data_IF_965629734903
#
_entry.id   IF_965629734903
#
_cell.length_a   1.000
_cell.length_b   1.000
_cell.length_c   1.000
_cell.angle_alpha   90.00
_cell.angle_beta   90.00
_cell.angle_gamma   90.00
#
_symmetry.space_group_name_H-M   'P 1'
#
loop_
_entity.id
_entity.type
_entity.pdbx_description
1 polymer ?
#
# COMPACT_ATOMS: atom_id res chain seq x y z
N UNK A 1 34.03 20.94 9.84
CA UNK A 1 34.45 20.08 9.33
C UNK A 1 35.31 20.71 7.95
N UNK A 2 36.16 19.92 8.01
CA UNK A 2 37.03 20.09 7.13
C UNK A 2 36.69 19.59 5.44
N UNK A 3 37.23 20.40 4.31
CA UNK A 3 36.59 19.83 2.94
C UNK A 3 36.81 18.79 2.53
N UNK A 4 37.68 17.91 3.06
CA UNK A 4 38.13 16.70 2.26
C UNK A 4 37.04 15.43 3.64
N UNK A 5 36.72 16.13 4.89
CA UNK A 5 35.83 15.09 5.59
C UNK A 5 34.47 15.02 5.03
N UNK A 6 34.15 16.14 4.39
CA UNK A 6 32.69 16.18 3.93
C UNK A 6 32.60 15.45 2.49
N UNK A 7 33.76 15.58 1.62
CA UNK A 7 34.11 14.64 0.18
C UNK A 7 33.74 13.25 0.80
N UNK A 8 34.84 12.90 2.05
CA UNK A 8 34.40 11.41 2.32
C UNK A 8 33.07 11.10 2.72
N UNK A 9 32.44 11.83 3.83
CA UNK A 9 31.02 11.73 3.91
C UNK A 9 30.00 11.37 2.66
N UNK A 10 30.68 12.55 1.33
CA UNK A 10 29.19 12.20 0.51
C UNK A 10 29.84 11.16 -0.31
N UNK A 11 30.85 10.93 -0.35
CA UNK A 11 31.22 9.63 -1.03
C UNK A 11 30.95 8.34 0.03
N UNK A 12 30.12 8.36 1.14
CA UNK A 12 29.53 7.21 2.12
C UNK A 12 30.84 6.10 2.56
N UNK A 13 32.00 7.12 2.74
CA UNK A 13 33.28 6.50 3.17
C UNK A 13 33.70 7.09 4.78
N UNK A 14 33.21 7.81 4.82
CA UNK A 14 33.33 8.26 6.18
C UNK A 14 32.14 7.90 7.63
N UNK A 15 32.40 8.07 8.84
CA UNK A 15 31.42 8.01 9.95
C UNK A 15 31.54 9.40 10.77
N UNK A 16 30.13 9.80 10.72
CA UNK A 16 29.96 11.26 11.44
C UNK A 16 28.80 10.94 12.79
N UNK A 17 29.46 11.45 13.45
CA UNK A 17 28.81 11.61 15.00
C UNK A 17 27.29 12.63 14.91
N UNK A 18 26.19 12.54 15.44
CA UNK A 18 24.75 12.98 15.18
C UNK A 18 25.08 13.77 15.42
N UNK A 19 26.34 14.94 16.85
CA UNK A 19 26.16 16.31 16.86
C UNK A 19 26.75 16.82 15.42
N UNK A 20 27.39 16.04 15.00
CA UNK A 20 28.23 16.78 13.38
C UNK A 20 27.20 16.53 12.32
N UNK A 21 26.05 15.95 12.78
CA UNK A 21 24.95 15.40 11.59
C UNK A 21 24.38 17.27 11.73
N UNK A 22 24.17 17.11 13.37
CA UNK A 22 22.84 18.30 13.94
C UNK A 22 23.67 19.76 12.80
N UNK A 23 24.81 19.92 13.72
CA UNK A 23 25.78 20.89 13.04
C UNK A 23 25.90 21.47 11.15
N UNK A 24 25.70 19.97 11.04
CA UNK A 24 25.45 20.25 8.66
C UNK A 24 24.08 20.70 8.94
N UNK A 25 23.05 19.69 9.73
CA UNK A 25 21.68 20.38 9.10
C UNK A 25 21.23 21.70 9.23
N UNK A 26 21.87 22.27 10.79
CA UNK A 26 21.50 24.07 10.92
C UNK A 26 22.61 24.70 9.79
N UNK A 27 23.70 24.12 9.32
CA UNK A 27 24.10 24.96 8.51
C UNK A 27 23.48 25.06 7.09
N UNK A 28 22.85 23.95 6.42
CA UNK A 28 22.24 23.79 5.54
C UNK A 28 20.46 24.77 5.76
N UNK A 29 20.51 24.88 6.85
CA UNK A 29 19.40 25.48 7.16
C UNK A 29 17.97 24.33 7.27
N UNK A 30 18.08 23.16 7.63
CA UNK A 30 17.77 22.20 7.78
C UNK A 30 17.55 21.59 8.73
N UNK A 31 16.34 20.94 9.25
CA UNK A 31 16.05 19.77 10.78
C UNK A 31 17.02 18.48 10.30
N UNK A 32 17.29 18.48 11.57
CA UNK A 32 18.56 16.95 11.36
C UNK A 32 17.85 15.53 10.92
N UNK A 33 16.32 15.54 11.06
CA UNK A 33 15.26 14.60 10.01
C UNK A 33 15.63 14.64 8.98
N UNK A 34 15.35 15.78 8.69
CA UNK A 34 15.42 16.21 6.99
C UNK A 34 16.26 15.80 6.31
N UNK A 35 17.91 15.88 6.83
CA UNK A 35 19.19 16.22 6.50
C UNK A 35 19.12 14.28 6.28
N UNK A 36 19.09 13.70 7.25
CA UNK A 36 19.06 11.70 7.27
C UNK A 36 17.94 11.29 6.67
N UNK A 37 16.69 12.03 6.30
CA UNK A 37 15.62 11.00 5.13
C UNK A 37 16.21 10.73 4.13
N UNK A 38 16.36 9.62 3.64
CA UNK A 38 16.25 8.65 2.58
C UNK A 38 16.15 9.07 1.62
N UNK A 39 16.91 9.76 0.64
CA UNK A 39 16.43 10.58 -0.97
C UNK A 39 15.97 8.87 -1.50
N UNK A 40 15.04 8.29 -1.04
CA UNK A 40 14.49 7.55 -1.84
C UNK A 40 13.58 8.31 -2.57
N UNK A 41 13.41 7.95 -3.91
CA UNK A 41 12.41 8.75 -4.79
C UNK A 41 10.84 8.46 -3.68
N UNK A 42 10.12 9.45 -3.79
CA UNK A 42 8.77 9.02 -3.44
C UNK A 42 7.89 7.98 -3.79
N UNK A 43 7.20 6.48 -3.07
CA UNK A 43 6.47 5.89 -3.67
C UNK A 43 5.62 5.92 -4.74
N UNK A 44 6.00 5.25 -6.06
CA UNK A 44 4.94 5.59 -6.91
C UNK A 44 3.99 5.07 -7.21
N UNK A 45 3.67 3.65 -6.23
CA UNK A 45 2.53 2.96 -6.62
C UNK A 45 1.17 3.78 -5.77
N UNK A 46 0.28 3.56 -6.50
CA UNK A 46 -0.91 4.71 -5.62
C UNK A 46 -1.59 3.49 -5.42
N UNK A 47 -2.23 3.41 -4.12
CA UNK A 47 -2.61 2.06 -3.13
C UNK A 47 -3.93 2.56 -3.24
N UNK A 48 -5.43 2.42 -3.84
CA UNK A 48 -6.85 2.72 -3.26
C UNK A 48 -7.53 1.78 -2.52
N UNK A 49 -7.92 2.49 -1.12
CA UNK A 49 -8.32 1.63 0.10
C UNK A 49 -10.06 2.02 0.18
N UNK A 50 -10.56 1.34 0.60
CA UNK A 50 -12.22 1.10 1.20
C UNK A 50 -12.62 0.45 0.97
N UNK A 51 -14.40 0.36 1.54
CA UNK A 51 -15.12 -0.84 2.05
C UNK A 51 -15.17 -1.35 0.21
N UNK A 52 -16.07 -2.19 0.60
CA UNK A 52 -16.32 -2.83 -0.75
C UNK A 52 -17.22 -2.22 -1.54
N UNK A 53 -17.35 -1.60 -2.74
CA UNK A 53 -18.47 -0.90 -3.33
C UNK A 53 -18.20 0.26 -3.77
N UNK A 54 -17.14 0.90 -2.90
CA UNK A 54 -16.60 1.94 -2.88
C UNK A 54 -16.48 2.55 -4.20
N UNK A 55 -15.87 1.88 -4.91
CA UNK A 55 -15.41 2.66 -6.29
C UNK A 55 -13.90 2.28 -6.83
N UNK A 56 -13.08 1.27 -6.06
CA UNK A 56 -11.94 1.04 -5.99
C UNK A 56 -11.34 1.07 -7.58
N UNK A 57 -12.14 -0.13 -8.04
CA UNK A 57 -11.53 -0.49 -9.52
C UNK A 57 -12.04 0.36 -10.50
N UNK A 58 -13.23 0.87 -10.32
CA UNK A 58 -13.55 1.95 -11.32
C UNK A 58 -12.83 2.83 -11.67
N UNK A 59 -12.07 3.58 -10.22
CA UNK A 59 -11.17 4.92 -10.16
C UNK A 59 -10.07 4.20 -10.34
N UNK A 60 -9.57 3.11 -10.12
CA UNK A 60 -8.38 2.68 -10.20
C UNK A 60 -8.50 2.32 -12.17
N UNK A 61 -8.87 1.83 -12.47
CA UNK A 61 -8.97 1.91 -14.19
C UNK A 61 -8.78 2.88 -14.90
N UNK A 62 -9.42 3.74 -14.38
CA UNK A 62 -9.40 5.11 -15.31
C UNK A 62 -7.57 6.18 -14.99
N UNK A 63 -7.63 5.83 -13.48
CA UNK A 63 -6.23 6.70 -12.72
C UNK A 63 -4.83 5.43 -13.59
N UNK A 64 -5.10 4.68 -13.64
CA UNK A 64 -4.21 3.93 -14.42
C UNK A 64 -3.33 4.45 -16.06
N UNK A 65 -5.13 4.18 -16.77
CA UNK A 65 -5.10 4.66 -18.01
C UNK A 65 -4.62 6.20 -18.07
N UNK A 66 -5.25 7.15 -17.02
CA UNK A 66 -4.47 8.42 -17.18
C UNK A 66 -3.30 8.56 -17.00
N UNK A 67 -2.16 7.57 -16.22
CA UNK A 67 -0.84 7.90 -15.64
C UNK A 67 -0.14 6.98 -16.61
N UNK A 68 -0.54 6.24 -17.75
CA UNK A 68 -0.11 5.29 -18.27
C UNK A 68 0.75 4.02 -17.21
N UNK A 69 0.04 3.60 -16.49
CA UNK A 69 0.31 2.66 -15.25
C UNK A 69 -0.60 1.56 -15.12
N UNK A 70 -0.16 0.37 -15.00
CA UNK A 70 -0.55 -1.05 -14.66
C UNK A 70 -1.98 -0.49 -13.71
N UNK A 71 -2.69 -1.20 -13.62
CA UNK A 71 -4.19 -1.15 -12.73
C UNK A 71 -4.24 -2.49 -12.42
N UNK A 72 -4.10 -2.87 -10.69
CA UNK A 72 -4.16 -4.04 -10.56
C UNK A 72 -4.71 -3.87 -9.22
N UNK A 73 -5.73 -5.11 -9.14
CA UNK A 73 -6.49 -6.01 -7.97
C UNK A 73 -5.99 -6.61 -7.29
N UNK A 74 -5.77 -6.45 -5.90
CA UNK A 74 -4.87 -7.27 -5.04
C UNK A 74 -5.76 -8.91 -4.39
N UNK A 75 -7.03 -8.63 -4.78
CA UNK A 75 -7.60 -9.70 -4.46
C UNK A 75 -7.81 -10.63 -5.55
N UNK A 76 -7.35 -10.42 -7.09
CA UNK A 76 -7.54 -11.36 -8.15
C UNK A 76 -5.40 -11.57 -8.32
N UNK A 77 -4.70 -10.72 -7.70
CA UNK A 77 -3.05 -11.59 -7.63
C UNK A 77 -3.40 -12.47 -6.21
N UNK A 78 -3.71 -12.04 -5.12
CA UNK A 78 -4.19 -13.42 -4.07
C UNK A 78 -4.85 -15.03 -5.27
N UNK A 79 -5.82 -14.29 -5.40
CA UNK A 79 -6.45 -16.02 -6.59
C UNK A 79 -5.72 -16.68 -7.41
N UNK A 80 -4.77 -15.90 -7.99
CA UNK A 80 -3.65 -16.14 -9.18
C UNK A 80 -2.30 -16.97 -8.17
N UNK A 81 -2.29 -16.00 -7.32
CA UNK A 81 -0.96 -17.01 -6.03
C UNK A 81 -1.24 -18.49 -5.57
N UNK A 82 -2.80 -18.43 -5.02
CA UNK A 82 -3.28 -19.49 -4.23
C UNK A 82 -3.88 -20.51 -5.51
N UNK A 83 -4.19 -20.34 -6.52
CA UNK A 83 -5.20 -21.24 -7.52
C UNK A 83 -6.16 -21.37 -7.17
N UNK A 84 -6.93 -20.49 -6.39
CA UNK A 84 -8.07 -20.55 -6.55
C UNK A 84 -8.68 -19.39 -5.51
N UNK A 85 -10.48 -19.91 -5.98
CA UNK A 85 -11.31 -18.00 -5.80
C UNK A 85 -11.09 -17.90 -4.46
N UNK A 86 -11.13 -16.67 -4.32
CA UNK A 86 -11.32 -15.77 -2.70
C UNK A 86 -12.59 -17.06 -1.41
N UNK A 87 -13.52 -16.96 -2.17
CA UNK A 87 -14.58 -17.61 -1.78
C UNK A 87 -14.67 -19.47 -1.45
N UNK A 88 -13.25 -19.93 -2.10
CA UNK A 88 -12.97 -21.59 -2.13
C UNK A 88 -11.61 -21.33 -0.56
N UNK A 89 -11.24 -19.95 -1.16
CA UNK A 89 -9.64 -19.89 -0.09
C UNK A 89 -10.53 -19.93 1.49
N UNK A 90 -11.24 -19.15 1.54
CA UNK A 90 -12.07 -18.93 2.70
C UNK A 90 -12.85 -19.72 3.26
N UNK A 91 -13.29 -20.70 2.43
CA UNK A 91 -14.19 -21.82 3.00
C UNK A 91 -13.19 -23.06 3.26
N UNK A 92 -12.35 -23.47 2.44
CA UNK A 92 -10.87 -24.65 2.94
C UNK A 92 -9.97 -24.26 4.02
N UNK A 93 -9.55 -22.58 3.72
CA UNK A 93 -8.33 -22.42 4.79
C UNK A 93 -8.79 -21.85 5.98
N UNK A 94 -9.42 -20.96 6.00
CA UNK A 94 -10.25 -19.42 6.69
C UNK A 94 -9.53 -18.17 6.26
N UNK A 95 -9.78 -17.37 7.22
CA UNK A 95 -9.13 -15.91 7.63
C UNK A 95 -7.43 -15.64 7.46
N UNK A 96 -7.12 -16.52 8.04
CA UNK A 96 -5.47 -16.24 8.74
C UNK A 96 -5.06 -17.16 7.45
N UNK A 97 -4.92 -17.67 6.45
CA UNK A 97 -4.73 -18.14 5.63
C UNK A 97 -4.75 -17.45 4.61
N UNK A 98 -6.07 -16.58 3.94
CA UNK A 98 -6.04 -15.34 3.09
C UNK A 98 -5.31 -14.35 3.80
N UNK A 99 -5.30 -13.84 4.63
CA UNK A 99 -4.17 -12.74 5.37
C UNK A 99 -2.79 -13.18 5.27
N UNK A 100 -2.64 -14.54 5.23
CA UNK A 100 -0.66 -14.90 5.02
C UNK A 100 -0.39 -14.81 3.04
N UNK A 101 -1.69 -15.37 2.39
CA UNK A 101 -1.73 -14.69 1.25
C UNK A 101 -1.65 -13.30 0.58
N UNK A 102 -2.61 -12.61 1.26
CA UNK A 102 -2.65 -11.33 0.93
C UNK A 102 -1.58 -10.56 0.99
N UNK A 103 -1.03 -10.58 2.56
CA UNK A 103 0.57 -9.98 2.46
C UNK A 103 1.59 -10.34 1.66
N UNK A 104 1.24 -11.52 1.27
CA UNK A 104 2.42 -12.39 0.37
C UNK A 104 2.37 -11.57 -1.38
N UNK A 105 0.95 -11.60 -1.67
CA UNK A 105 1.00 -11.16 -2.93
C UNK A 105 0.99 -9.48 -2.81
N UNK A 106 0.76 -8.74 -1.77
CA UNK A 106 1.08 -7.45 -1.67
C UNK A 106 2.73 -6.96 -1.95
N UNK A 107 3.71 -7.73 -1.33
CA UNK A 107 5.00 -7.57 -1.22
C UNK A 107 5.47 -7.94 -2.70
N UNK A 108 4.54 -9.20 -3.75
CA UNK A 108 5.19 -9.35 -4.77
C UNK A 108 4.88 -8.13 -5.64
N UNK A 109 3.63 -7.55 -5.60
CA UNK A 109 3.04 -6.65 -6.38
C UNK A 109 4.03 -5.46 -6.44
N UNK A 110 4.39 -5.29 -5.00
CA UNK A 110 5.08 -3.97 -4.99
C UNK A 110 6.34 -4.36 -5.54
N UNK A 111 7.25 -5.34 -5.29
CA UNK A 111 8.63 -5.73 -5.96
C UNK A 111 8.25 -5.66 -7.11
N UNK A 112 7.84 -6.43 -8.17
CA UNK A 112 7.56 -6.36 -9.57
C UNK A 112 6.70 -5.34 -10.11
N UNK A 113 6.30 -4.06 -9.64
CA UNK A 113 5.14 -3.16 -10.18
C UNK A 113 5.85 -2.06 -9.30
N UNK A 114 6.93 -1.03 -9.79
CA UNK A 114 7.64 0.06 -8.85
C UNK A 114 6.19 1.01 -9.01
N UNK A 115 5.85 1.40 -10.37
CA UNK A 115 4.97 1.61 -10.46
C UNK A 115 3.59 1.02 -11.05
N UNK A 116 2.47 1.52 -10.39
CA UNK A 116 1.02 0.62 -10.47
C UNK A 116 0.09 1.63 -9.53
N UNK A 117 -1.35 1.62 -10.32
CA UNK A 117 -2.27 1.48 -9.35
C UNK A 117 -2.94 0.60 -8.76
N UNK A 118 -3.10 0.34 -7.47
CA UNK A 118 -3.41 -1.24 -6.47
C UNK A 118 -4.33 -0.90 -5.95
N UNK A 119 -5.52 -1.49 -6.29
CA UNK A 119 -6.85 -1.37 -5.78
C UNK A 119 -6.74 -2.45 -4.30
N UNK A 120 -6.99 -2.44 -3.10
CA UNK A 120 -6.67 -2.98 -2.14
C UNK A 120 -8.53 -3.91 -1.65
N UNK A 121 -8.17 -5.04 -0.71
CA UNK A 121 -9.53 -5.52 -0.40
C UNK A 121 -10.01 -4.30 0.76
N UNK A 122 -11.09 -4.53 0.86
CA UNK A 122 -11.82 -3.72 1.97
C UNK A 122 -11.83 -4.05 3.01
N UNK A 123 -10.92 -5.20 3.58
CA UNK A 123 -10.44 -5.88 4.90
C UNK A 123 -9.27 -5.68 5.28
N UNK A 124 -8.33 -4.79 4.44
CA UNK A 124 -6.67 -5.26 4.36
C UNK A 124 -6.36 -4.37 5.71
N UNK A 125 -6.88 -3.23 5.72
CA UNK A 125 -6.52 -2.64 7.35
C UNK A 125 -6.18 -3.32 8.61
N UNK A 126 -7.34 -4.10 8.76
CA UNK A 126 -7.48 -5.28 9.65
C UNK A 126 -6.47 -5.85 9.55
N UNK A 127 -5.62 -5.87 9.16
CA UNK A 127 -3.82 -6.97 8.49
C UNK A 127 -2.92 -5.67 8.88
N UNK A 128 -2.43 -5.49 10.25
CA UNK A 128 -1.61 -4.12 11.17
C UNK A 128 -0.09 -4.76 10.06
N UNK A 129 0.44 -5.82 9.76
CA UNK A 129 1.38 -6.20 9.03
C UNK A 129 1.43 -5.26 7.89
N UNK A 130 0.48 -5.94 6.58
CA UNK A 130 -0.09 -5.57 5.52
C UNK A 130 -0.20 -4.00 5.08
N UNK A 131 -1.08 -3.25 6.01
CA UNK A 131 -1.87 -2.05 6.48
C UNK A 131 -0.50 -1.48 6.36
N UNK A 132 0.88 -1.64 7.35
CA UNK A 132 1.79 -0.86 7.51
C UNK A 132 2.79 -1.05 6.30
N UNK A 133 2.96 -1.96 5.93
CA UNK A 133 3.65 -2.28 4.43
C UNK A 133 3.12 -1.04 3.75
N UNK A 134 1.89 -1.49 2.88
CA UNK A 134 1.06 -0.32 2.07
C UNK A 134 1.36 1.19 2.64
N UNK A 135 1.82 1.64 3.62
CA UNK A 135 1.56 2.86 4.10
C UNK A 135 3.30 3.19 3.68
N UNK A 136 3.86 2.28 4.16
CA UNK A 136 5.47 2.90 3.44
C UNK A 136 5.76 2.81 2.38
N UNK A 137 5.16 1.90 1.51
CA UNK A 137 5.82 1.62 0.09
C UNK A 137 4.91 2.36 -0.70
N UNK A 138 3.64 2.71 -0.43
CA UNK A 138 2.71 3.40 -1.60
C UNK A 138 1.81 5.41 -1.14
N UNK A 139 1.57 5.76 -2.06
CA UNK A 139 0.62 6.86 -1.45
C UNK A 139 -0.94 6.15 -1.30
N UNK A 140 -1.01 5.96 -0.29
CA UNK A 140 -2.74 5.83 0.17
C UNK A 140 -3.84 6.79 -0.45
N UNK A 141 -4.73 6.23 -0.66
CA UNK A 141 -6.01 7.32 -1.18
C UNK A 141 -7.12 6.72 -0.79
N UNK A 142 -7.83 6.90 -0.02
CA UNK A 142 -8.85 6.76 0.65
C UNK A 142 -10.25 6.20 0.42
N UNK A 143 -10.80 5.95 -0.16
CA UNK A 143 -12.42 6.18 -1.56
C UNK A 143 -12.98 5.95 -0.58
N UNK A 144 -14.24 6.86 0.05
CA UNK A 144 -15.29 6.61 0.71
C UNK A 144 -16.69 7.21 -0.30
N UNK A 145 -17.61 6.11 0.00
CA UNK A 145 -18.59 6.08 -0.33
C UNK A 145 -20.17 5.93 0.70
N UNK A 146 -21.03 6.72 0.13
CA UNK A 146 -22.18 6.70 1.26
C UNK A 146 -22.65 5.08 1.47
N UNK A 147 -23.36 4.89 3.19
CA UNK A 147 -23.41 3.34 2.97
C UNK A 147 -25.18 3.22 2.09
N UNK A 148 -25.63 3.82 1.38
CA UNK A 148 -26.71 3.59 0.40
C UNK A 148 -26.19 3.02 -0.70
N UNK A 149 -25.09 3.54 -1.05
CA UNK A 149 -24.39 3.60 -2.25
C UNK A 149 -23.37 2.36 -2.47
N UNK A 150 -22.52 1.92 -1.03
CA UNK A 150 -22.29 0.85 -1.07
C UNK A 150 -22.92 -0.35 -1.56
N UNK A 151 -24.28 -0.24 -0.66
CA UNK A 151 -24.93 -1.44 -0.67
C UNK A 151 -25.66 -1.53 -1.85
N UNK A 152 -26.30 -0.50 -2.52
CA UNK A 152 -26.26 -0.69 -3.91
C UNK A 152 -25.76 -1.49 -4.91
N UNK A 153 -24.21 -0.90 -4.78
CA UNK A 153 -22.98 -1.38 -5.05
C UNK A 153 -22.79 -2.62 -5.36
N UNK A 154 -22.46 -3.10 -3.79
CA UNK A 154 -22.21 -4.52 -3.16
C UNK A 154 -23.05 -5.80 -3.99
N UNK A 155 -24.57 -5.39 -3.86
CA UNK A 155 -25.50 -6.02 -4.17
C UNK A 155 -25.89 -6.41 -5.70
N UNK A 156 -25.32 -5.04 -6.72
CA UNK A 156 -25.52 -5.51 -8.08
C UNK A 156 -24.16 -6.07 -8.67
N UNK A 157 -22.92 -6.09 -7.54
CA UNK A 157 -22.05 -6.95 -8.01
C UNK A 157 -22.00 -8.70 -7.74
N UNK A 158 -23.05 -8.76 -7.20
CA UNK A 158 -23.69 -10.21 -6.45
C UNK A 158 -22.49 -11.18 -5.65
N UNK A 159 -21.89 -9.90 -5.00
CA UNK A 159 -20.99 -10.74 -4.37
C UNK A 159 -21.63 -10.40 -2.37
N UNK A 160 -21.77 -11.73 -2.04
CA UNK A 160 -22.10 -12.23 -0.79
C UNK A 160 -20.89 -12.73 0.13
N UNK A 161 -19.64 -12.55 0.22
CA UNK A 161 -18.50 -12.86 1.07
C UNK A 161 -19.01 -11.84 2.38
N UNK A 162 -18.30 -12.57 3.24
CA UNK A 162 -18.12 -12.41 4.90
C UNK A 162 -19.70 -11.82 5.10
N UNK A 163 -20.77 -10.64 4.46
CA UNK A 163 -21.67 -10.37 4.90
C UNK A 163 -22.42 -11.10 5.98
N UNK A 164 -23.01 -12.11 5.11
CA UNK A 164 -23.65 -13.27 5.27
C UNK A 164 -23.84 -13.76 7.09
N UNK A 165 -22.98 -13.74 7.75
CA UNK A 165 -22.52 -14.09 9.10
C UNK A 165 -22.26 -13.16 9.83
N UNK A 166 -22.32 -11.97 9.73
CA UNK A 166 -22.63 -10.38 10.22
C UNK A 166 -23.58 -9.13 10.12
N UNK A 167 -24.48 -9.35 10.47
CA UNK A 167 -25.47 -8.63 10.07
C UNK A 167 -25.54 -7.38 10.59
N UNK A 168 -24.71 -6.88 11.83
CA UNK A 168 -24.28 -5.84 12.22
C UNK A 168 -22.93 -5.06 11.99
N UNK A 169 -22.33 -5.53 10.81
CA UNK A 169 -21.44 -4.31 10.19
C UNK A 169 -21.81 -4.07 9.30
N UNK A 170 -22.78 -3.01 10.26
CA UNK A 170 -22.86 -1.48 9.52
C UNK A 170 -22.32 0.26 10.37
#
# INVERSE_FOLDING_TARGET
LSERFVGELEAGRANISVLNLEAVAVALGLELPGLVRPVTPPPQVIALLGLRGAGKSTVGRALGERLGVPFLELDQLVEREAGMRLPEIFAIHGEDYFRAQELKALRRCLAEHPRAVLATGGGLVASPEAYRLLLEQTRTVWLKATPGEHWSRVVKQGDLRPMQNRPHAM
#
